data_IF_460570009754
#
_entry.id   IF_460570009754
#
_cell.length_a   1.000
_cell.length_b   1.000
_cell.length_c   1.000
_cell.angle_alpha   90.00
_cell.angle_beta   90.00
_cell.angle_gamma   90.00
#
_symmetry.space_group_name_H-M   'P 1'
#
loop_
_entity.id
_entity.type
_entity.pdbx_description
1 polymer ?
#
# COMPACT_ATOMS: atom_id res chain seq x y z
N UNK A 1 -4.64 -11.08 -3.21
CA UNK A 1 -5.53 -12.33 -1.79
C UNK A 1 -6.39 -11.63 -1.40
N UNK A 2 -6.99 -10.29 -0.78
CA UNK A 2 -7.36 -9.54 0.00
C UNK A 2 -8.71 -10.69 -0.19
N UNK A 3 -9.41 -10.62 -1.61
CA UNK A 3 -10.81 -11.38 -1.70
C UNK A 3 -10.86 -13.02 -0.58
N UNK A 4 -9.67 -13.71 -0.99
CA UNK A 4 -9.72 -14.55 -0.64
C UNK A 4 -9.64 -14.77 0.65
N UNK A 5 -8.87 -13.98 1.42
CA UNK A 5 -8.54 -13.35 2.53
C UNK A 5 -10.10 -13.48 3.46
N UNK A 6 -10.65 -12.05 2.97
CA UNK A 6 -12.25 -11.87 3.60
C UNK A 6 -13.18 -13.44 3.13
N UNK A 7 -13.19 -14.00 1.96
CA UNK A 7 -13.68 -15.48 2.33
C UNK A 7 -13.02 -16.29 3.55
N UNK A 8 -12.12 -16.33 3.63
CA UNK A 8 -11.21 -16.97 4.93
C UNK A 8 -12.03 -16.67 6.34
N UNK A 9 -12.11 -15.63 6.25
CA UNK A 9 -12.60 -14.94 7.66
C UNK A 9 -13.94 -14.74 7.99
N UNK A 10 -14.89 -15.75 6.98
CA UNK A 10 -16.39 -15.95 6.93
C UNK A 10 -16.82 -14.23 6.51
N UNK A 11 -16.42 -13.45 5.50
CA UNK A 11 -16.67 -12.01 4.99
C UNK A 11 -18.13 -12.86 3.78
N UNK A 12 -19.25 -11.95 3.62
CA UNK A 12 -20.34 -12.09 2.54
C UNK A 12 -19.74 -11.61 1.46
N UNK A 13 -20.14 -12.58 0.26
CA UNK A 13 -20.04 -12.98 -1.22
C UNK A 13 -19.93 -11.56 -1.65
N UNK A 14 -20.57 -10.54 -1.68
CA UNK A 14 -20.51 -9.16 -1.78
C UNK A 14 -19.43 -8.49 -1.14
N UNK A 15 -19.11 -8.86 -0.09
CA UNK A 15 -17.54 -8.13 0.52
C UNK A 15 -16.62 -8.52 -0.22
N UNK A 16 -16.77 -9.88 -0.67
CA UNK A 16 -15.32 -10.76 -1.27
C UNK A 16 -14.96 -9.67 -2.82
N UNK A 17 -16.72 -10.00 -3.53
CA UNK A 17 -16.92 -9.02 -4.81
C UNK A 17 -15.84 -7.52 -4.23
N UNK A 18 -16.24 -6.91 -3.37
CA UNK A 18 -15.66 -5.71 -3.31
C UNK A 18 -13.92 -5.80 -2.93
N UNK A 19 -13.75 -6.64 -1.92
CA UNK A 19 -11.92 -6.99 -1.59
C UNK A 19 -11.64 -7.49 -3.35
N UNK A 20 -12.12 -8.17 -4.01
CA UNK A 20 -11.75 -8.33 -4.98
C UNK A 20 -11.09 -7.12 -6.25
N UNK A 21 -12.49 -5.97 -6.24
CA UNK A 21 -12.69 -4.86 -6.96
C UNK A 21 -11.60 -3.72 -6.41
N UNK A 22 -11.34 -3.83 -5.17
CA UNK A 22 -10.54 -2.91 -4.13
C UNK A 22 -9.62 -1.62 -4.75
N UNK A 23 -8.62 -2.59 -5.70
CA UNK A 23 -7.11 -2.07 -5.91
C UNK A 23 -7.42 -1.98 -7.82
N UNK A 24 -8.73 -1.87 -8.51
CA UNK A 24 -8.74 -2.00 -10.13
C UNK A 24 -8.76 -1.06 -10.63
N UNK A 25 -8.61 0.48 -9.70
CA UNK A 25 -8.47 1.65 -10.47
C UNK A 25 -6.88 1.87 -10.12
N UNK A 26 -5.99 1.47 -9.29
CA UNK A 26 -4.52 1.29 -9.63
C UNK A 26 -3.64 1.63 -10.80
N UNK A 27 -3.66 2.88 -11.07
CA UNK A 27 -2.33 3.25 -12.29
C UNK A 27 -1.10 2.23 -12.21
N UNK A 28 -0.30 2.30 -13.20
CA UNK A 28 1.17 1.61 -13.36
C UNK A 28 1.86 2.56 -12.52
N UNK A 29 2.94 1.84 -11.60
CA UNK A 29 3.85 2.35 -10.68
C UNK A 29 2.86 2.44 -9.33
N UNK A 30 1.33 2.25 -9.21
CA UNK A 30 0.53 2.72 -7.94
C UNK A 30 0.83 3.73 -7.54
N UNK A 31 1.11 4.20 -6.08
CA UNK A 31 1.98 4.88 -5.56
C UNK A 31 2.59 6.29 -5.87
N UNK A 32 3.24 6.00 -6.96
CA UNK A 32 4.37 6.76 -7.43
C UNK A 32 3.75 7.56 -8.27
N UNK A 33 2.30 7.41 -8.92
CA UNK A 33 1.86 8.52 -9.71
C UNK A 33 1.09 9.94 -8.61
N UNK A 34 0.76 9.19 -7.30
CA UNK A 34 0.29 9.91 -6.05
C UNK A 34 1.53 11.35 -5.74
N UNK A 35 2.33 10.61 -6.38
CA UNK A 35 3.75 11.54 -6.28
C UNK A 35 3.77 12.49 -7.46
N UNK A 36 3.68 12.28 -8.65
CA UNK A 36 3.90 13.01 -9.75
C UNK A 36 2.63 13.92 -10.14
N UNK A 37 1.39 13.85 -9.43
CA UNK A 37 0.43 14.07 -8.96
C UNK A 37 0.12 15.57 -8.23
N UNK A 38 1.27 15.63 -7.22
CA UNK A 38 1.84 15.64 -6.04
C UNK A 38 0.45 16.05 -5.26
N UNK A 39 -0.34 14.48 -4.95
CA UNK A 39 -1.48 14.01 -4.09
C UNK A 39 -0.76 13.36 -2.95
N UNK A 40 -0.93 14.57 -1.97
CA UNK A 40 -0.26 13.58 -0.49
C UNK A 40 -1.52 12.85 0.23
N UNK A 41 -2.29 12.78 0.12
CA UNK A 41 -3.47 12.18 0.24
C UNK A 41 -3.07 10.52 0.32
N UNK A 42 -2.10 10.13 -1.03
CA UNK A 42 -1.85 9.00 -1.31
C UNK A 42 -3.30 8.15 -1.95
N UNK A 43 -3.85 8.56 -2.87
CA UNK A 43 -5.31 8.57 -2.53
C UNK A 43 -6.23 8.30 -4.23
N UNK A 44 -5.26 8.79 -4.85
CA UNK A 44 -5.56 9.17 -6.40
C UNK A 44 -6.29 7.73 -7.27
N UNK A 45 -6.27 6.47 -7.14
CA UNK A 45 -7.01 5.43 -7.48
C UNK A 45 -8.16 5.22 -7.00
N UNK A 46 -8.48 5.72 -5.47
CA UNK A 46 -9.68 6.21 -5.35
C UNK A 46 -10.72 7.43 -5.88
N UNK A 47 -10.08 8.18 -6.11
CA UNK A 47 -10.70 9.25 -6.96
C UNK A 47 -10.79 9.10 -8.15
N UNK A 48 -10.56 7.99 -9.04
CA UNK A 48 -10.69 7.47 -10.47
C UNK A 48 -11.43 6.16 -10.24
N UNK A 49 -11.75 5.78 -9.40
CA UNK A 49 -12.40 4.73 -9.00
C UNK A 49 -13.79 4.20 -9.47
N UNK A 50 -14.66 5.13 -9.36
CA UNK A 50 -15.93 5.28 -10.19
C UNK A 50 -15.73 5.23 -11.65
N UNK A 51 -14.97 6.45 -11.95
CA UNK A 51 -14.81 6.39 -13.70
C UNK A 51 -14.24 5.21 -14.21
N UNK A 52 -13.37 4.53 -13.64
CA UNK A 52 -12.24 2.90 -13.93
C UNK A 52 -13.66 1.83 -14.16
N UNK A 53 -14.68 2.01 -13.14
CA UNK A 53 -16.02 0.60 -12.43
C UNK A 53 -17.08 1.05 -13.80
N UNK A 54 -17.24 2.45 -14.00
CA UNK A 54 -18.56 2.56 -14.68
C UNK A 54 -18.07 2.99 -16.18
N UNK A 55 -17.24 3.01 -16.39
CA UNK A 55 -16.25 2.51 -18.08
C UNK A 55 -16.41 0.88 -18.50
N UNK A 56 -16.30 0.06 -17.36
CA UNK A 56 -15.54 -1.31 -17.36
C UNK A 56 -17.10 -2.05 -17.73
N UNK A 57 -16.73 -3.42 -18.13
CA UNK A 57 -18.04 -4.26 -17.82
C UNK A 57 -17.93 -4.55 -16.93
N UNK A 58 -17.66 -4.38 -15.63
CA UNK A 58 -17.87 -5.05 -14.19
C UNK A 58 -19.10 -4.74 -13.72
N UNK A 59 -19.92 -3.10 -14.03
CA UNK A 59 -21.69 -3.57 -13.67
C UNK A 59 -22.15 -4.71 -14.37
N UNK A 60 -22.04 -4.46 -15.51
CA UNK A 60 -22.51 -5.60 -16.48
C UNK A 60 -22.45 -6.81 -15.75
N UNK A 61 -21.38 -7.37 -15.72
CA UNK A 61 -21.15 -8.59 -15.40
C UNK A 61 -22.01 -8.60 -13.95
N UNK A 62 -21.64 -7.61 -13.09
CA UNK A 62 -22.55 -7.87 -11.94
C UNK A 62 -24.01 -7.91 -11.55
N UNK A 63 -24.22 -7.22 -12.17
CA UNK A 63 -25.82 -7.27 -12.98
C UNK A 63 -25.82 -8.66 -13.60
N UNK A 64 -25.86 -9.62 -14.40
CA UNK A 64 -26.09 -10.54 -14.66
C UNK A 64 -26.14 -11.90 -13.72
N UNK A 65 -25.21 -11.37 -12.34
CA UNK A 65 -25.19 -12.40 -11.66
C UNK A 65 -26.61 -11.98 -10.37
N UNK A 66 -27.15 -10.55 -10.58
CA UNK A 66 -28.06 -10.57 -9.37
C UNK A 66 -27.50 -9.71 -8.58
N UNK A 67 -26.33 -8.83 -8.66
CA UNK A 67 -25.74 -7.92 -7.69
C UNK A 67 -26.08 -6.38 -8.67
N UNK A 68 -25.99 -5.14 -7.69
CA UNK A 68 -26.19 -3.79 -7.88
C UNK A 68 -24.59 -3.03 -7.48
N UNK A 69 -24.53 -2.92 -8.83
CA UNK A 69 -22.67 -2.32 -8.56
C UNK A 69 -22.69 -1.59 -7.33
N UNK A 70 -23.51 -0.44 -7.31
CA UNK A 70 -23.56 0.97 -6.48
C UNK A 70 -23.54 -0.04 -4.95
N UNK A 71 -24.59 -0.83 -4.87
CA UNK A 71 -25.25 -1.69 -3.50
C UNK A 71 -23.82 -2.31 -3.15
N UNK A 72 -22.64 -2.33 -3.80
CA UNK A 72 -21.59 -3.12 -3.67
C UNK A 72 -20.32 -1.89 -3.34
N UNK A 73 -20.45 -1.49 -4.26
CA UNK A 73 -19.00 -0.36 -4.43
C UNK A 73 -18.87 1.10 -4.43
N UNK A 74 -20.14 1.45 -3.61
CA UNK A 74 -20.33 2.98 -3.32
C UNK A 74 -19.99 3.16 -1.84
N UNK A 75 -19.92 2.33 -0.82
CA UNK A 75 -19.86 2.61 0.29
C UNK A 75 -19.24 1.20 1.14
N UNK A 76 -17.65 1.56 1.39
CA UNK A 76 -16.65 0.97 1.83
C UNK A 76 -16.90 0.43 3.18
N UNK A 77 -17.81 1.38 3.84
CA UNK A 77 -17.82 1.55 5.38
C UNK A 77 -18.43 0.57 6.02
N UNK A 78 -18.98 -0.13 5.45
CA UNK A 78 -19.91 -1.67 5.68
C UNK A 78 -19.28 -2.64 5.64
N UNK A 79 -17.98 -2.64 4.65
CA UNK A 79 -17.46 -4.25 4.26
C UNK A 79 -16.08 -3.84 5.76
N UNK A 80 -16.53 -4.24 7.11
CA UNK A 80 -15.69 -4.16 8.01
C UNK A 80 -14.46 -5.30 8.15
N UNK A 81 -14.25 -6.20 7.19
CA UNK A 81 -13.31 -7.43 7.22
C UNK A 81 -12.33 -6.57 6.35
N UNK A 82 -12.69 -6.06 4.78
CA UNK A 82 -12.29 -5.59 4.22
C UNK A 82 -11.13 -4.20 4.51
N UNK A 83 -11.78 -3.15 5.30
CA UNK A 83 -11.40 -1.80 5.11
C UNK A 83 -11.84 -1.76 6.25
N UNK A 84 -10.87 -1.02 7.19
CA UNK A 84 -10.96 -0.38 8.59
C UNK A 84 -9.92 1.01 8.43
N UNK A 85 -10.51 2.13 9.49
CA UNK A 85 -9.53 2.83 9.64
C UNK A 85 -8.15 2.39 10.52
N UNK A 86 -6.72 2.99 10.28
CA UNK A 86 -5.81 2.77 10.55
C UNK A 86 -5.83 3.34 11.78
N UNK A 87 -5.23 2.60 13.02
CA UNK A 87 -4.53 1.48 13.30
C UNK A 87 -4.79 0.12 13.38
N UNK A 88 -6.33 -0.06 13.17
CA UNK A 88 -7.18 -1.84 13.32
C UNK A 88 -6.71 -2.30 12.53
N UNK A 89 -6.51 -3.31 12.21
CA UNK A 89 -6.46 -4.75 11.19
C UNK A 89 -7.43 -4.32 10.15
N UNK A 90 -6.83 -4.20 8.62
CA UNK A 90 -8.14 -4.79 7.88
C UNK A 90 -7.65 -5.96 6.30
N UNK A 91 -8.58 -6.30 5.56
CA UNK A 91 -7.37 -7.45 5.06
C UNK A 91 -6.98 -6.80 3.82
N UNK A 92 -6.62 -5.69 3.15
CA UNK A 92 -6.02 -5.23 2.32
C UNK A 92 -4.31 -5.13 3.25
N UNK A 93 -4.69 -4.08 4.31
CA UNK A 93 -3.52 -4.17 5.11
C UNK A 93 -2.62 -5.55 5.83
N UNK A 94 -3.39 -6.51 5.84
CA UNK A 94 -2.85 -8.06 6.08
C UNK A 94 -2.69 -8.38 5.06
N UNK A 95 -2.93 -8.58 4.19
CA UNK A 95 -2.68 -9.48 2.72
C UNK A 95 -1.45 -8.77 1.93
N UNK A 96 -1.28 -7.74 1.97
CA UNK A 96 -0.54 -7.04 1.18
C UNK A 96 1.06 -7.26 2.05
N UNK A 97 0.54 -7.25 3.52
CA UNK A 97 2.36 -7.70 4.08
C UNK A 97 2.36 -8.80 4.32
N UNK A 98 1.47 -9.87 4.34
CA UNK A 98 2.07 -10.98 4.67
C UNK A 98 2.58 -11.41 3.15
N UNK A 99 1.80 -11.22 2.25
CA UNK A 99 2.41 -11.25 0.43
C UNK A 99 3.86 -10.52 0.08
N UNK A 100 4.27 -9.48 0.28
CA UNK A 100 4.98 -9.00 0.30
C UNK A 100 6.28 -9.36 0.93
N UNK A 101 6.06 -9.23 2.19
CA UNK A 101 7.23 -10.12 3.23
C UNK A 101 7.82 -11.48 3.17
N UNK A 102 6.74 -12.26 2.82
CA UNK A 102 6.81 -13.28 1.96
C UNK A 102 7.71 -13.78 0.88
N UNK A 103 7.13 -12.60 -0.20
CA UNK A 103 7.54 -12.09 -1.74
C UNK A 103 9.73 -11.94 -1.09
N UNK A 104 9.68 -11.58 -0.32
CA UNK A 104 11.12 -10.71 0.20
C UNK A 104 11.89 -11.53 0.76
N UNK A 105 11.43 -12.83 1.37
CA UNK A 105 11.97 -13.69 1.88
C UNK A 105 12.11 -13.25 3.86
N UNK A 106 11.30 -12.94 4.21
CA UNK A 106 11.45 -11.99 5.30
C UNK A 106 10.81 -13.36 6.28
N UNK A 107 9.47 -13.80 5.80
CA UNK A 107 9.02 -14.80 7.00
C UNK A 107 8.54 -16.00 5.85
N UNK A 108 7.53 -17.00 6.84
CA UNK A 108 7.56 -17.97 5.80
C UNK A 108 6.36 -18.38 5.89
N UNK A 109 6.02 -19.33 4.99
CA UNK A 109 4.54 -20.05 5.03
C UNK A 109 3.73 -20.57 6.25
N UNK A 110 4.99 -21.22 7.22
CA UNK A 110 4.68 -21.37 8.67
C UNK A 110 4.31 -20.33 9.54
N UNK A 111 5.01 -19.39 9.27
CA UNK A 111 4.56 -17.76 10.25
C UNK A 111 3.24 -17.06 9.71
N UNK A 112 2.73 -17.48 7.99
CA UNK A 112 1.73 -16.76 7.55
C UNK A 112 0.86 -17.97 7.93
N UNK A 113 0.97 -18.84 8.01
CA UNK A 113 -0.49 -19.95 8.68
C UNK A 113 -0.95 -19.53 10.41
N UNK A 114 0.44 -19.50 10.90
CA UNK A 114 -0.19 -19.03 12.41
C UNK A 114 -0.51 -18.12 12.36
N UNK A 115 0.16 -16.65 12.15
CA UNK A 115 -0.90 -15.74 11.84
C UNK A 115 -2.36 -15.74 11.62
N UNK A 116 -2.66 -16.49 10.61
CA UNK A 116 -3.94 -16.46 9.71
C UNK A 116 -5.09 -17.10 10.46
N UNK A 117 -4.44 -18.29 11.33
CA UNK A 117 -5.36 -19.52 12.32
C UNK A 117 -5.40 -18.51 13.94
N UNK A 118 -4.32 -17.29 13.75
CA UNK A 118 -4.66 -16.92 15.06
C UNK A 118 -5.61 -15.68 15.19
N UNK A 119 -6.12 -14.90 13.72
CA UNK A 119 -7.33 -14.54 13.30
C UNK A 119 -9.02 -14.84 13.72
N UNK A 120 -9.49 -13.93 14.91
CA UNK A 120 -10.45 -14.21 14.93
C UNK A 120 -11.39 -12.78 14.73
N UNK A 121 -12.58 -13.31 14.09
CA UNK A 121 -13.50 -11.85 13.73
C UNK A 121 -14.81 -11.63 14.95
N UNK A 122 -14.35 -10.30 15.34
CA UNK A 122 -15.81 -10.26 16.53
C UNK A 122 -15.50 -8.56 16.20
N UNK A 123 -17.22 -8.73 16.36
CA UNK A 123 -18.35 -7.32 15.81
C UNK A 123 -17.25 -6.58 14.61
N UNK A 124 -17.58 -7.43 13.59
CA UNK A 124 -16.62 -7.39 12.22
C UNK A 124 -15.36 -6.87 12.13
N UNK A 125 -14.75 -6.81 13.12
CA UNK A 125 -13.31 -6.43 13.80
C UNK A 125 -12.35 -7.78 13.61
N UNK A 126 -11.01 -7.85 12.42
CA UNK A 126 -10.03 -8.77 13.16
C UNK A 126 -9.76 -8.41 14.64
N UNK A 127 -9.65 -9.58 15.20
CA UNK A 127 -8.74 -9.59 16.62
C UNK A 127 -7.98 -10.70 16.69
N UNK A 128 -6.99 -10.59 17.44
CA UNK A 128 -5.92 -11.54 18.02
C UNK A 128 -6.25 -12.25 18.93
N UNK A 129 -5.89 -13.97 19.10
CA UNK A 129 -6.19 -14.49 20.82
C UNK A 129 -4.56 -14.02 21.37
N UNK A 130 -3.87 -13.74 20.67
CA UNK A 130 -2.16 -13.81 21.70
C UNK A 130 -1.46 -12.27 21.07
N UNK A 131 -1.05 -11.57 22.44
CA UNK A 131 0.00 -10.42 22.49
C UNK A 131 1.06 -11.30 21.64
N UNK A 132 1.61 -12.37 21.78
CA UNK A 132 2.81 -12.62 20.83
C UNK A 132 2.45 -12.67 19.24
N UNK A 133 1.19 -12.77 18.42
CA UNK A 133 1.35 -12.81 17.66
C UNK A 133 1.08 -11.38 17.23
N UNK A 134 -0.03 -11.01 17.70
CA UNK A 134 -0.23 -9.32 17.87
C UNK A 134 1.59 -8.53 17.58
N UNK A 135 2.76 -8.95 18.80
CA UNK A 135 3.66 -8.34 18.56
C UNK A 135 4.55 -9.17 17.27
N UNK A 136 4.57 -10.19 16.38
CA UNK A 136 4.83 -10.84 15.57
C UNK A 136 4.69 -9.88 14.31
N UNK A 137 3.49 -9.40 13.98
CA UNK A 137 2.58 -8.55 13.32
C UNK A 137 2.67 -7.30 13.01
N UNK A 138 2.71 -6.85 14.03
CA UNK A 138 3.54 -5.55 14.59
C UNK A 138 4.81 -4.97 13.82
N UNK A 139 5.64 -6.04 14.19
CA UNK A 139 7.04 -6.24 13.48
C UNK A 139 7.33 -6.39 12.51
N UNK A 140 6.40 -7.44 11.52
CA UNK A 140 6.24 -7.62 10.57
C UNK A 140 6.08 -6.52 9.42
N UNK A 141 4.91 -5.94 10.12
CA UNK A 141 4.34 -4.71 9.24
C UNK A 141 5.48 -3.57 9.47
N UNK A 142 6.03 -3.22 10.31
CA UNK A 142 6.96 -2.00 10.23
C UNK A 142 8.13 -2.11 9.59
N UNK A 143 8.55 -3.65 9.42
CA UNK A 143 9.50 -3.80 8.83
C UNK A 143 9.14 -3.65 7.05
N UNK A 144 8.08 -3.72 6.78
CA UNK A 144 7.55 -3.36 5.32
C UNK A 144 7.52 -1.78 5.19
N UNK A 145 6.44 -1.23 6.38
CA UNK A 145 6.16 0.18 5.92
C UNK A 145 7.42 0.97 6.32
N UNK A 146 8.50 0.74 7.33
CA UNK A 146 9.42 1.88 7.85
C UNK A 146 10.88 1.03 6.91
N UNK A 147 10.98 -0.10 6.67
CA UNK A 147 12.50 -0.94 6.54
C UNK A 147 12.47 -0.70 4.73
N UNK A 148 11.07 -0.57 4.66
CA UNK A 148 11.06 -1.20 3.02
C UNK A 148 10.51 -0.34 2.71
N UNK A 149 9.11 0.57 2.40
CA UNK A 149 8.90 1.40 1.90
C UNK A 149 9.31 3.31 1.89
N UNK A 150 10.41 3.17 3.63
CA UNK A 150 11.10 4.28 3.42
C UNK A 150 12.74 4.06 3.50
N UNK A 151 12.87 2.85 2.56
CA UNK A 151 14.31 2.84 2.31
C UNK A 151 14.86 3.81 1.34
N UNK A 152 15.91 4.97 1.63
CA UNK A 152 16.59 6.01 0.58
C UNK A 152 16.38 5.29 -0.65
N UNK A 153 16.82 4.05 -0.92
CA UNK A 153 16.91 3.81 -2.66
C UNK A 153 15.38 3.64 -3.16
N UNK A 154 14.34 3.64 -2.25
CA UNK A 154 13.21 3.00 -2.81
C UNK A 154 12.76 4.38 -3.03
N UNK A 155 12.95 5.62 -1.71
CA UNK A 155 12.34 7.04 -1.93
C UNK A 155 12.77 7.93 -3.28
N UNK A 156 14.03 7.56 -3.22
CA UNK A 156 15.24 7.94 -4.46
C UNK A 156 14.69 7.52 -5.74
N UNK A 157 14.21 6.09 -6.11
CA UNK A 157 13.37 5.67 -7.17
C UNK A 157 12.10 6.40 -7.68
N UNK A 158 11.40 6.11 -6.56
CA UNK A 158 9.94 6.60 -6.66
C UNK A 158 10.05 8.26 -7.50
N UNK A 159 11.14 9.03 -6.62
CA UNK A 159 11.54 10.31 -6.84
C UNK A 159 11.13 10.78 -8.29
N UNK A 160 12.51 9.66 -8.80
CA UNK A 160 12.74 10.41 -10.15
C UNK A 160 11.94 9.84 -10.93
N UNK A 161 11.30 8.44 -10.65
CA UNK A 161 10.41 8.54 -11.55
C UNK A 161 9.00 8.89 -11.41
N UNK A 162 8.97 9.49 -10.70
CA UNK A 162 7.69 10.88 -9.88
C UNK A 162 7.81 11.91 -11.26
N UNK A 163 8.87 12.57 -11.25
CA UNK A 163 9.81 14.21 -11.89
C UNK A 163 9.40 13.07 -13.68
N UNK A 164 10.20 12.20 -13.31
CA UNK A 164 9.95 11.63 -15.26
C UNK A 164 8.74 11.94 -15.51
N UNK A 165 7.53 10.86 -14.95
CA UNK A 165 6.05 11.27 -15.07
C UNK A 165 5.39 12.36 -15.49
N UNK A 166 5.90 13.23 -14.01
CA UNK A 166 5.08 14.69 -14.35
C UNK A 166 5.45 15.19 -14.84
N UNK A 167 6.84 15.33 -15.72
CA UNK A 167 7.54 16.33 -16.84
C UNK A 167 6.70 15.68 -18.20
N UNK A 168 6.32 14.08 -17.96
CA UNK A 168 5.74 13.70 -19.27
C UNK A 168 4.48 14.30 -19.46
N UNK A 169 3.87 13.84 -18.54
CA UNK A 169 2.21 14.73 -18.17
C UNK A 169 2.03 16.50 -18.79
N UNK A 170 3.04 16.85 -18.19
CA UNK A 170 3.42 18.74 -18.37
C UNK A 170 3.49 18.75 -19.93
N UNK A 171 4.21 17.85 -20.67
CA UNK A 171 4.77 17.98 -22.14
C UNK A 171 4.16 17.57 -23.20
N UNK A 172 2.30 16.81 -22.45
CA UNK A 172 1.71 15.86 -23.11
C UNK A 172 1.83 15.06 -23.95
N UNK A 173 3.09 14.29 -23.66
CA UNK A 173 3.17 13.45 -24.38
C UNK A 173 2.97 11.71 -23.85
N UNK A 174 2.86 12.02 -22.91
CA UNK A 174 2.07 11.19 -21.39
C UNK A 174 0.67 11.91 -21.51
N UNK A 175 -0.51 10.60 -21.17
CA UNK A 175 -1.64 11.67 -20.88
C UNK A 175 -2.25 10.77 -19.75
N UNK A 176 -3.53 11.04 -18.99
CA UNK A 176 -3.88 10.20 -17.52
C UNK A 176 -4.71 9.08 -18.47
N UNK A 177 -5.37 8.48 -19.52
CA UNK A 177 -5.30 7.62 -19.88
C UNK A 177 -4.18 6.59 -20.05
N UNK A 178 -3.26 7.27 -20.28
CA UNK A 178 -1.84 6.03 -20.22
C UNK A 178 -1.46 5.71 -19.00
N UNK A 179 -1.70 6.13 -18.10
CA UNK A 179 -1.38 6.24 -16.35
C UNK A 179 -2.28 4.47 -16.24
N UNK A 180 -3.49 4.41 -16.93
CA UNK A 180 -4.33 2.80 -16.71
C UNK A 180 -3.32 1.93 -17.54
N UNK A 181 -2.91 2.05 -18.14
CA UNK A 181 -1.84 0.88 -18.73
C UNK A 181 -0.99 0.14 -17.77
N UNK A 182 -0.46 -0.72 -18.23
CA UNK A 182 0.51 -1.81 -17.73
C UNK A 182 1.84 -0.83 -17.33
N UNK A 183 2.56 -0.93 -16.12
CA UNK A 183 4.14 -0.23 -15.69
C UNK A 183 5.06 -0.61 -17.54
N UNK A 184 5.22 -1.52 -17.78
CA UNK A 184 6.08 -2.04 -18.73
C UNK A 184 5.38 -0.88 -19.94
N UNK A 185 4.71 -0.62 -20.64
CA UNK A 185 3.95 0.43 -21.55
C UNK A 185 3.68 1.49 -20.92
N UNK A 186 4.04 2.20 -20.18
CA UNK A 186 3.96 3.64 -19.62
C UNK A 186 5.30 3.87 -19.72
N UNK A 187 6.62 2.85 -19.27
CA UNK A 187 7.82 2.97 -19.35
C UNK A 187 8.71 2.88 -20.58
N UNK A 188 7.86 1.89 -21.57
CA UNK A 188 8.41 2.35 -22.84
C UNK A 188 8.02 3.59 -23.57
N UNK A 189 6.64 3.94 -23.14
CA UNK A 189 6.53 5.58 -23.76
C UNK A 189 7.18 6.42 -23.36
N UNK A 190 7.53 6.64 -22.09
CA UNK A 190 8.89 7.26 -21.39
C UNK A 190 9.99 7.31 -22.26
N UNK A 191 10.61 6.20 -21.99
CA UNK A 191 11.88 5.75 -22.61
C UNK A 191 11.76 5.81 -24.30
N UNK A 192 10.80 6.17 -25.20
CA UNK A 192 10.44 6.56 -26.57
C UNK A 192 10.29 7.90 -26.84
N UNK A 193 10.16 8.84 -25.69
CA UNK A 193 10.28 10.42 -25.70
C UNK A 193 11.55 10.89 -26.13
N UNK A 194 11.27 11.78 -26.89
CA UNK A 194 12.50 12.75 -27.26
C UNK A 194 13.02 14.11 -26.23
N UNK A 195 12.32 13.84 -25.32
CA UNK A 195 12.29 14.41 -24.51
C UNK A 195 13.72 14.21 -22.95
N UNK A 196 14.82 15.13 -23.79
CA UNK A 196 16.04 14.75 -22.63
C UNK A 196 16.21 14.51 -21.15
N UNK A 197 15.46 15.44 -20.41
CA UNK A 197 15.23 15.49 -19.26
C UNK A 197 14.45 14.30 -18.40
N UNK A 198 13.30 13.59 -19.25
CA UNK A 198 13.06 12.33 -18.98
C UNK A 198 13.91 11.19 -19.26
N UNK A 199 14.44 11.20 -20.40
CA UNK A 199 15.59 10.13 -20.80
C UNK A 199 16.80 10.29 -19.87
N UNK A 200 17.15 11.29 -19.44
CA UNK A 200 18.35 11.55 -18.62
C UNK A 200 17.49 11.18 -16.97
N UNK A 201 16.63 11.50 -16.33
CA UNK A 201 15.75 10.88 -14.81
C UNK A 201 15.72 9.47 -15.18
N UNK A 202 15.61 8.88 -16.23
CA UNK A 202 15.09 7.26 -16.42
C UNK A 202 16.54 6.40 -16.38
N UNK A 203 17.60 7.35 -17.14
CA UNK A 203 18.84 6.76 -17.20
C UNK A 203 19.57 6.36 -15.87
N UNK A 204 19.14 7.54 -14.75
CA UNK A 204 19.85 7.32 -13.44
C UNK A 204 19.07 5.92 -12.88
N UNK A 205 18.28 5.72 -13.30
CA UNK A 205 17.38 4.43 -12.52
C UNK A 205 18.20 2.81 -12.66
N UNK A 206 19.34 2.66 -12.16
CA UNK A 206 20.09 1.56 -12.58
C UNK A 206 20.24 1.12 -11.48
N UNK A 207 21.46 -0.14 -11.31
CA UNK A 207 21.42 -0.98 -10.18
C UNK A 207 22.74 -0.88 -9.26
N UNK A 208 23.68 0.37 -9.86
CA UNK A 208 24.93 0.65 -9.53
C UNK A 208 24.42 2.38 -8.69
N UNK A 209 23.50 2.74 -8.26
CA UNK A 209 22.85 4.04 -7.56
C UNK A 209 23.25 3.28 -6.08
N UNK A 210 24.23 4.57 -5.51
CA UNK A 210 24.29 4.41 -4.13
C UNK A 210 23.98 5.74 -3.25
N UNK A 211 22.82 5.33 -2.80
CA UNK A 211 22.11 6.54 -1.39
C UNK A 211 22.30 6.21 -0.12
N UNK A 212 22.55 7.01 0.75
CA UNK A 212 21.90 6.79 2.26
C UNK A 212 21.32 8.24 2.32
N UNK A 213 20.82 7.62 4.05
CA UNK A 213 19.83 8.60 5.06
C UNK A 213 21.17 9.47 5.55
N UNK A 214 20.63 10.96 5.49
CA UNK A 214 21.68 11.86 5.81
C UNK A 214 20.85 12.94 6.16
N UNK A 215 20.46 13.76 7.53
CA UNK A 215 19.84 14.75 7.53
C UNK A 215 20.32 15.65 7.44
N UNK A 216 21.33 16.20 7.28
CA UNK A 216 22.50 17.30 7.43
C UNK A 216 22.77 17.94 6.00
N UNK A 217 23.19 16.79 5.53
CA UNK A 217 23.26 17.39 3.75
C UNK A 217 22.17 16.18 3.63
N UNK A 218 21.75 16.47 2.08
CA UNK A 218 20.37 15.33 1.59
C UNK A 218 20.53 15.93 0.33
N UNK A 219 19.71 15.44 -0.81
CA UNK A 219 19.34 16.12 -2.44
C UNK A 219 17.43 16.22 -2.21
N UNK A 220 17.36 15.25 -0.98
CA UNK A 220 15.86 15.10 -1.20
C UNK A 220 15.64 14.89 0.02
N UNK A 221 14.21 15.04 0.26
CA UNK A 221 13.76 14.53 1.88
C UNK A 221 11.98 14.19 1.30
N UNK A 222 11.70 13.15 1.19
CA UNK A 222 10.62 12.71 1.67
C UNK A 222 9.73 12.59 2.60
N UNK A 223 8.47 12.95 2.83
CA UNK A 223 7.63 12.60 4.10
C UNK A 223 6.25 11.85 3.37
N UNK A 224 6.36 10.36 3.39
CA UNK A 224 5.36 9.55 3.07
C UNK A 224 4.12 9.74 3.87
N UNK A 225 2.96 8.71 3.84
CA UNK A 225 1.66 8.72 4.18
C UNK A 225 2.08 7.23 5.89
N UNK A 226 1.44 8.33 6.83
CA UNK A 226 2.00 7.59 8.50
C UNK A 226 0.89 6.28 7.92
N UNK A 227 1.57 4.97 8.13
CA UNK A 227 0.95 4.18 8.10
C UNK A 227 1.40 3.40 9.57
N UNK A 228 0.20 3.72 10.80
CA UNK A 228 0.37 2.50 12.00
C UNK A 228 -0.65 1.52 12.19
N UNK A 229 -0.01 0.66 12.93
CA UNK A 229 -1.15 -0.11 12.80
C UNK A 229 -1.05 -1.17 14.90
N UNK A 230 -1.98 -0.98 15.26
CA UNK A 230 -2.00 -1.56 16.49
C UNK A 230 -2.99 -2.15 16.74
N UNK A 231 -2.67 -3.99 16.21
CA UNK A 231 -4.26 -4.92 16.52
C UNK A 231 -4.83 -5.08 17.19
N UNK A 232 -6.64 -5.14 17.31
CA UNK A 232 -7.40 -5.57 18.74
C UNK A 232 -6.69 -7.42 18.95
N UNK A 233 -6.94 -7.72 20.22
CA UNK A 233 -6.82 -8.67 21.41
C UNK A 233 -7.68 -9.14 21.41
N UNK A 234 -8.72 -10.01 21.38
CA UNK A 234 -9.60 -10.75 22.50
C UNK A 234 -9.15 -11.38 23.49
N UNK A 235 -9.88 -10.68 24.54
CA UNK A 235 -9.16 -10.79 26.41
C UNK A 235 -10.37 -10.94 26.82
N UNK A 236 -10.68 -11.86 27.79
CA UNK A 236 -11.98 -12.23 28.88
C UNK A 236 -13.13 -11.57 28.44
N UNK A 237 -13.26 -12.39 27.00
CA UNK A 237 -14.34 -11.55 26.06
C UNK A 237 -14.93 -10.08 25.90
N UNK A 238 -13.11 -9.46 26.05
CA UNK A 238 -13.16 -8.03 25.75
C UNK A 238 -12.30 -7.81 24.70
N UNK A 239 -12.50 -6.62 23.85
CA UNK A 239 -11.55 -6.71 22.64
C UNK A 239 -10.77 -5.29 23.75
N UNK A 240 -9.31 -5.68 23.37
CA UNK A 240 -8.12 -4.23 23.85
C UNK A 240 -7.22 -4.14 23.20
N UNK A 241 -6.95 -3.36 22.76
CA UNK A 241 -5.21 -3.13 21.64
C UNK A 241 -4.36 -3.15 22.03
N UNK A 242 -3.50 -3.93 21.12
CA UNK A 242 -2.42 -4.64 22.05
C UNK A 242 -1.67 -4.26 22.05
N UNK A 243 -1.47 -2.64 22.03
CA UNK A 243 0.17 -1.50 22.59
C UNK A 243 -0.71 -1.77 24.36
N UNK A 244 -1.91 -1.88 24.35
CA UNK A 244 -2.10 -1.51 26.04
C UNK A 244 -1.47 -2.99 26.96
N UNK A 245 -1.41 -4.42 25.90
CA UNK A 245 -0.92 -4.89 26.98
C UNK A 245 0.53 -5.73 26.56
N UNK A 246 0.70 -5.48 25.51
CA UNK A 246 2.92 -5.20 25.08
C UNK A 246 3.34 -4.23 25.10
N UNK A 247 4.12 -3.63 26.31
CA UNK A 247 4.86 -2.69 25.68
C UNK A 247 5.62 -2.57 24.51
N UNK A 248 6.36 -3.33 24.70
CA UNK A 248 7.34 -4.07 23.14
C UNK A 248 6.32 -3.20 22.04
N UNK A 249 4.96 -3.28 21.70
CA UNK A 249 3.83 -2.92 20.38
C UNK A 249 3.83 -1.45 20.74
N UNK A 250 4.19 -0.85 22.04
CA UNK A 250 3.89 0.60 21.75
C UNK A 250 5.03 0.94 21.93
N UNK A 251 6.12 0.67 22.15
CA UNK A 251 7.81 1.57 21.74
C UNK A 251 7.72 1.21 19.89
N UNK A 252 7.60 0.17 19.43
CA UNK A 252 7.39 -0.14 18.09
C UNK A 252 6.51 0.83 17.14
N UNK A 253 5.39 1.15 17.56
CA UNK A 253 4.07 2.33 17.15
C UNK A 253 5.32 3.35 17.19
N UNK A 254 5.63 4.08 19.02
CA UNK A 254 5.91 4.94 18.78
C UNK A 254 6.92 5.72 18.07
N UNK A 255 8.24 4.64 17.79
CA UNK A 255 9.08 4.73 16.74
C UNK A 255 8.85 4.82 15.48
N UNK A 256 8.02 4.00 15.16
CA UNK A 256 7.50 4.27 13.61
C UNK A 256 6.60 5.32 13.02
N UNK A 257 5.75 5.85 14.32
CA UNK A 257 5.42 7.54 13.80
C UNK A 257 6.05 8.15 14.36
N UNK A 258 7.38 8.46 15.24
CA UNK A 258 8.67 9.29 14.99
C UNK A 258 9.19 9.47 13.72
N UNK A 259 9.85 7.90 13.42
CA UNK A 259 10.22 7.69 11.79
C UNK A 259 9.06 8.15 10.73
N UNK A 260 8.07 8.07 10.60
CA UNK A 260 7.07 8.21 9.61
C UNK A 260 7.34 10.28 9.39
N UNK A 261 6.35 10.46 10.74
CA UNK A 261 6.25 11.86 10.79
C UNK A 261 7.71 12.70 10.46
N UNK A 262 8.94 12.53 10.74
CA UNK A 262 10.43 12.78 10.29
C UNK A 262 10.38 12.80 8.84
N UNK A 263 10.00 11.22 8.02
CA UNK A 263 10.54 11.11 6.95
C UNK A 263 11.61 11.04 6.78
N UNK A 264 12.05 10.36 4.87
CA UNK A 264 13.48 10.49 4.88
C UNK A 264 14.17 11.30 4.12
N UNK A 265 15.52 11.75 4.70
CA UNK A 265 16.30 12.74 3.75
C UNK A 265 17.53 11.51 3.17
N UNK A 266 17.41 11.89 2.09
CA UNK A 266 18.45 10.90 0.77
C UNK A 266 19.35 11.82 0.36
N UNK A 267 20.57 11.20 0.60
CA UNK A 267 21.62 11.98 0.13
C UNK A 267 22.27 11.05 -0.93
N UNK A 268 22.47 11.50 -2.45
CA UNK A 268 22.59 10.35 -3.46
C UNK A 268 24.68 10.85 -3.15
N UNK A 269 25.22 9.24 -2.75
CA UNK A 269 26.57 9.41 -2.94
C UNK A 269 27.50 9.19 -4.18
N UNK A 270 26.74 8.54 -5.22
CA UNK A 270 27.17 8.00 -6.40
C UNK A 270 26.35 8.11 -7.53
N UNK A 271 26.15 8.70 -8.45
CA UNK A 271 25.23 8.64 -9.59
C UNK A 271 26.38 8.31 -11.16
N UNK A 272 26.87 7.32 -11.76
CA UNK A 272 27.63 6.93 -12.69
C UNK A 272 27.11 7.64 -13.80
#
# INVERSE_FOLDING_TARGET
>A
GVMLLIKRLGGSEEEQIAGLLHDVSHTAFSHVIDFALENQDEDYHEKIYNDIIGSSSIPHILKSYGYKAEDILDNNDKWTILEQSAPALCADRVEYTLRDMFTYGYITTKDISAFLDDIIIVEGKMCLSSPEIAEWFVQTYYREVIDFFMDPLNIYGYDLLAKAIKRALKQEFLTFNDLLCTDEEVLRKLRSSNDKEVVDLLNQLHDQVCVVEDETQFDLHRKNKVRLIDPCILKNQHIVKSSTLSPKIKEMTEAANIKAEKGVYVRIIKEN
#
